data_IF_411279915284
#
_entry.id   IF_411279915284
#
_cell.length_a   1.000
_cell.length_b   1.000
_cell.length_c   1.000
_cell.angle_alpha   90.00
_cell.angle_beta   90.00
_cell.angle_gamma   90.00
#
_symmetry.space_group_name_H-M   'P 1'
#
loop_
_entity.id
_entity.type
_entity.pdbx_description
1 polymer ?
#
# COMPACT_ATOMS: atom_id res chain seq x y z
N UNK A 1 -32.25 27.91 16.01
CA UNK A 1 -31.80 26.77 16.18
C UNK A 1 -31.05 27.19 15.20
N UNK A 2 -29.29 26.42 15.98
CA UNK A 2 -27.92 26.28 14.69
C UNK A 2 -27.41 24.95 14.47
N UNK A 3 -27.42 24.56 13.45
CA UNK A 3 -27.16 23.51 12.98
C UNK A 3 -26.55 22.30 14.02
N UNK A 4 -25.79 22.53 14.58
CA UNK A 4 -24.86 21.68 15.88
C UNK A 4 -26.55 21.13 16.82
N UNK A 5 -27.54 21.77 16.85
CA UNK A 5 -28.67 21.77 17.95
C UNK A 5 -29.04 20.48 17.15
N UNK A 6 -29.58 20.37 15.71
CA UNK A 6 -30.49 19.79 15.25
C UNK A 6 -29.31 18.50 14.68
N UNK A 7 -28.13 18.60 14.64
CA UNK A 7 -27.18 17.57 15.01
C UNK A 7 -27.34 16.74 16.23
N UNK A 8 -27.44 17.41 17.10
CA UNK A 8 -27.69 16.63 18.84
C UNK A 8 -28.77 16.05 18.99
N UNK A 9 -29.97 16.98 18.21
CA UNK A 9 -31.03 16.16 19.11
C UNK A 9 -31.32 14.82 17.96
N UNK A 10 -30.81 14.62 16.69
CA UNK A 10 -30.99 13.75 15.51
C UNK A 10 -29.53 12.25 16.22
N UNK A 11 -28.45 12.59 17.07
CA UNK A 11 -27.63 11.62 17.80
C UNK A 11 -28.93 11.20 18.73
N UNK A 12 -29.34 12.17 19.47
CA UNK A 12 -30.37 11.74 20.93
C UNK A 12 -31.40 10.80 20.28
N UNK A 13 -31.77 11.57 19.04
CA UNK A 13 -33.13 9.82 18.22
C UNK A 13 -32.76 8.76 18.47
N UNK A 14 -31.71 8.82 17.75
CA UNK A 14 -30.99 7.41 17.65
C UNK A 14 -30.59 7.11 18.20
N UNK A 15 -29.56 7.18 19.57
CA UNK A 15 -29.86 6.66 20.57
C UNK A 15 -30.71 6.05 21.29
N UNK A 16 -32.37 7.04 21.46
CA UNK A 16 -33.41 6.47 22.13
C UNK A 16 -33.98 5.59 21.41
N UNK A 17 -34.01 5.70 19.89
CA UNK A 17 -34.52 4.50 19.19
C UNK A 17 -33.72 3.21 19.47
N UNK A 18 -32.60 3.25 19.49
CA UNK A 18 -31.82 1.85 19.55
C UNK A 18 -32.00 1.39 20.92
N UNK A 19 -31.65 2.51 21.99
CA UNK A 19 -32.30 1.83 23.12
C UNK A 19 -33.41 1.44 22.80
N UNK A 20 -34.46 1.94 22.52
CA UNK A 20 -36.18 1.32 22.50
C UNK A 20 -36.21 0.04 22.16
N UNK A 21 -35.35 -0.15 20.57
CA UNK A 21 -35.09 -1.89 19.93
C UNK A 21 -34.30 -2.41 20.48
N UNK A 22 -33.67 -2.37 21.16
CA UNK A 22 -32.56 -3.20 21.98
C UNK A 22 -33.53 -3.88 23.26
N UNK A 23 -35.10 -3.05 23.74
CA UNK A 23 -35.79 -3.49 24.59
C UNK A 23 -36.83 -4.01 24.26
N UNK A 24 -37.34 -4.14 22.91
CA UNK A 24 -38.71 -4.89 22.42
C UNK A 24 -38.38 -6.47 21.82
N UNK A 25 -37.16 -6.16 21.09
CA UNK A 25 -37.07 -7.25 20.15
C UNK A 25 -36.04 -8.34 20.25
N UNK A 26 -35.36 -8.38 21.72
CA UNK A 26 -34.20 -9.02 21.50
C UNK A 26 -33.32 -8.27 20.70
N UNK A 27 -31.66 -8.41 20.83
CA UNK A 27 -30.81 -7.79 20.73
C UNK A 27 -31.07 -7.99 19.11
N UNK A 28 -30.95 -7.02 18.28
CA UNK A 28 -30.80 -6.77 16.79
C UNK A 28 -29.80 -6.24 16.47
N UNK A 29 -28.32 -6.44 16.17
CA UNK A 29 -27.12 -6.04 15.85
C UNK A 29 -27.71 -5.04 14.88
N UNK A 30 -27.47 -3.65 14.93
CA UNK A 30 -27.44 -2.73 13.80
C UNK A 30 -26.11 -2.33 13.69
N UNK A 31 -26.01 -3.02 12.23
CA UNK A 31 -24.71 -2.83 11.85
C UNK A 31 -25.05 -1.20 10.44
N UNK A 32 -23.77 -0.48 11.10
CA UNK A 32 -23.67 0.76 9.99
C UNK A 32 -22.90 0.37 8.86
N UNK A 33 -23.03 0.89 7.77
CA UNK A 33 -22.09 1.15 6.57
C UNK A 33 -20.66 1.65 6.53
N UNK A 34 -19.70 1.19 6.14
CA UNK A 34 -18.17 2.18 6.20
C UNK A 34 -18.43 3.21 5.07
N UNK A 35 -18.25 4.48 6.18
CA UNK A 35 -18.38 5.94 5.48
C UNK A 35 -17.04 6.44 5.14
N UNK A 36 -15.58 5.54 5.39
CA UNK A 36 -14.57 5.88 5.33
C UNK A 36 -14.06 5.54 4.08
N UNK A 37 -12.71 6.41 3.60
CA UNK A 37 -12.26 5.76 2.44
C UNK A 37 -11.44 4.75 2.33
N UNK A 38 -10.83 4.19 1.04
CA UNK A 38 -10.40 3.04 1.34
C UNK A 38 -8.94 3.22 1.68
N UNK A 39 -8.75 4.29 2.19
CA UNK A 39 -7.20 4.00 2.65
C UNK A 39 -7.06 4.22 4.20
N UNK A 40 -8.75 4.14 4.82
CA UNK A 40 -8.78 4.07 6.11
C UNK A 40 -9.17 2.84 6.84
N UNK A 41 -9.67 2.00 5.72
CA UNK A 41 -9.27 0.29 6.65
C UNK A 41 -8.35 -0.38 6.39
N UNK A 42 -8.41 -1.09 7.71
CA UNK A 42 -7.02 -1.94 8.17
C UNK A 42 -6.09 -2.66 6.75
N UNK A 43 -6.85 -3.55 6.45
CA UNK A 43 -6.60 -4.41 5.12
C UNK A 43 -5.84 -3.78 3.77
N UNK A 44 -6.98 -2.91 3.48
CA UNK A 44 -6.43 -1.94 2.09
C UNK A 44 -5.26 -1.60 2.67
N UNK A 45 -5.05 -0.52 3.70
CA UNK A 45 -3.84 0.28 4.09
C UNK A 45 -2.77 -0.67 3.88
N UNK A 46 -2.53 -2.13 4.56
CA UNK A 46 -1.73 -2.53 4.56
C UNK A 46 -1.22 -3.09 3.42
N UNK A 47 -2.12 -3.34 2.72
CA UNK A 47 -1.95 -3.71 0.75
C UNK A 47 -1.17 -2.38 0.26
N UNK A 48 -1.78 -1.58 0.52
CA UNK A 48 -1.22 0.10 -0.42
C UNK A 48 0.32 0.08 0.55
N UNK A 49 0.00 0.07 2.03
CA UNK A 49 1.31 0.31 2.03
C UNK A 49 2.56 -1.11 2.07
N UNK A 50 2.31 -1.94 1.94
CA UNK A 50 3.28 -3.25 1.34
C UNK A 50 3.74 -2.05 0.11
N UNK A 51 3.09 -2.25 -0.74
CA UNK A 51 2.92 -1.27 -2.10
C UNK A 51 4.02 -0.48 -2.20
N UNK A 52 3.87 0.43 -2.03
CA UNK A 52 4.53 1.88 -1.83
C UNK A 52 5.80 1.84 -0.75
N UNK A 53 5.57 1.10 0.17
CA UNK A 53 7.09 0.36 0.91
C UNK A 53 7.87 -0.43 -0.14
N UNK A 54 7.17 -0.82 -1.43
CA UNK A 54 8.81 -1.85 -2.24
C UNK A 54 8.58 -0.48 -3.32
N UNK A 55 7.69 0.15 -3.68
CA UNK A 55 8.35 0.96 -4.90
C UNK A 55 9.39 2.38 -4.25
N UNK A 56 9.06 2.55 -3.09
CA UNK A 56 9.95 3.53 -2.54
C UNK A 56 11.13 3.22 -2.57
N UNK A 57 11.88 2.31 -2.51
CA UNK A 57 13.02 1.46 -2.91
C UNK A 57 13.51 1.48 -4.12
N UNK A 58 13.18 2.12 -5.29
CA UNK A 58 13.31 2.06 -6.76
C UNK A 58 14.23 2.91 -6.93
N UNK A 59 15.38 3.15 -7.38
CA UNK A 59 16.59 4.24 -7.45
C UNK A 59 16.16 4.75 -8.83
N UNK A 60 16.23 5.96 -8.93
CA UNK A 60 16.37 6.96 -10.46
C UNK A 60 17.49 7.17 -10.76
N UNK A 61 17.94 6.70 -11.92
CA UNK A 61 18.15 7.30 -13.20
C UNK A 61 18.31 7.63 -14.22
N UNK A 62 19.09 8.84 -14.06
CA UNK A 62 18.93 9.38 -15.49
C UNK A 62 19.99 9.60 -16.44
N UNK A 63 19.95 8.96 -17.65
CA UNK A 63 20.70 8.59 -18.61
C UNK A 63 20.53 9.92 -19.47
N UNK A 64 21.95 9.67 -20.32
CA UNK A 64 22.02 10.78 -21.44
C UNK A 64 22.85 12.00 -20.76
N UNK A 65 23.47 12.83 -21.93
CA UNK A 65 24.47 14.14 -21.50
C UNK A 65 23.89 15.14 -20.42
N UNK A 66 24.29 15.54 -19.63
CA UNK A 66 24.23 16.82 -18.92
C UNK A 66 23.36 16.78 -17.62
N UNK A 67 23.04 15.89 -17.09
CA UNK A 67 21.65 15.30 -16.62
C UNK A 67 21.84 14.93 -14.99
N UNK A 68 23.21 14.98 -14.44
CA UNK A 68 23.89 14.54 -13.68
C UNK A 68 23.68 15.47 -12.56
N UNK A 69 22.97 16.87 -12.53
CA UNK A 69 22.55 17.65 -11.71
C UNK A 69 20.82 16.58 -11.52
N UNK A 70 19.91 16.48 -12.21
CA UNK A 70 18.95 15.95 -11.70
C UNK A 70 18.92 14.98 -11.03
N UNK A 71 19.55 14.10 -12.20
CA UNK A 71 19.89 12.56 -11.32
C UNK A 71 19.96 12.88 -9.56
N UNK A 72 20.97 13.41 -8.89
CA UNK A 72 21.34 13.59 -7.71
C UNK A 72 19.98 14.19 -7.05
N UNK A 73 19.28 15.27 -7.66
CA UNK A 73 18.04 15.66 -7.19
C UNK A 73 17.05 14.51 -7.03
N UNK A 74 16.73 13.86 -8.42
CA UNK A 74 15.62 12.71 -8.21
C UNK A 74 16.55 11.47 -7.20
N UNK A 75 17.50 11.41 -7.15
CA UNK A 75 18.01 10.21 -6.09
C UNK A 75 18.05 10.93 -4.70
N UNK A 76 18.28 12.23 -3.77
CA UNK A 76 18.06 12.08 -2.81
C UNK A 76 16.91 12.89 -2.05
N UNK A 77 16.57 14.12 -2.82
CA UNK A 77 15.20 15.51 -2.88
C UNK A 77 14.82 16.17 -3.61
N UNK A 78 13.71 15.02 -4.53
CA UNK A 78 12.76 15.54 -5.46
C UNK A 78 12.12 16.61 -5.43
N UNK A 79 12.19 17.22 -3.91
CA UNK A 79 11.37 18.86 -3.44
C UNK A 79 12.13 19.01 -2.04
N UNK A 80 11.56 20.42 -2.18
CA UNK A 80 12.15 20.93 -0.38
C UNK A 80 11.60 20.24 0.49
N UNK A 81 10.40 19.56 0.60
CA UNK A 81 9.93 18.91 1.98
C UNK A 81 9.99 17.13 1.84
N UNK A 82 10.50 16.70 0.25
CA UNK A 82 10.32 15.43 0.69
C UNK A 82 12.21 14.60 0.43
N UNK A 83 12.25 13.85 0.74
CA UNK A 83 13.25 12.70 0.14
C UNK A 83 12.84 11.89 -0.72
N UNK A 84 13.30 11.13 -1.70
CA UNK A 84 13.42 10.32 -2.67
C UNK A 84 12.25 8.95 -2.23
N UNK A 85 12.66 8.79 -0.95
CA UNK A 85 11.82 7.26 -0.61
C UNK A 85 10.51 7.89 0.01
N UNK A 86 10.05 9.02 0.40
CA UNK A 86 8.69 9.58 0.93
C UNK A 86 8.16 10.56 -0.55
N UNK A 87 8.74 10.82 -1.53
CA UNK A 87 8.65 10.92 -2.52
C UNK A 87 7.48 9.66 -3.31
N UNK A 88 8.55 8.48 -3.38
CA UNK A 88 8.00 7.62 -4.28
C UNK A 88 7.17 6.67 -3.17
N UNK A 89 7.09 6.67 -2.60
CA UNK A 89 5.98 6.21 -1.26
C UNK A 89 5.03 6.81 -1.44
N UNK A 90 4.95 8.45 -1.57
CA UNK A 90 3.28 9.58 -1.85
C UNK A 90 2.70 8.93 -3.29
N UNK A 91 4.01 8.92 -3.77
CA UNK A 91 3.09 8.91 -5.10
C UNK A 91 2.78 7.06 -5.80
N UNK A 92 3.46 6.07 -4.93
CA UNK A 92 2.77 4.81 -4.86
C UNK A 92 1.36 4.60 -4.21
N UNK A 93 1.37 5.41 -3.01
CA UNK A 93 0.10 5.48 -2.31
C UNK A 93 -0.60 6.29 -2.94
N UNK A 94 -0.86 7.76 -3.46
CA UNK A 94 -1.86 8.25 -4.69
C UNK A 94 -2.28 7.12 -5.58
N UNK A 95 -1.02 6.85 -6.45
CA UNK A 95 -1.33 6.08 -7.54
C UNK A 95 -2.26 4.38 -7.12
N UNK A 96 -2.03 4.20 -5.66
CA UNK A 96 -2.97 2.88 -5.02
C UNK A 96 -4.29 3.20 -4.52
N UNK A 97 -4.37 4.62 -4.30
CA UNK A 97 -5.37 5.24 -3.50
C UNK A 97 -6.96 5.29 -4.05
N UNK A 98 -6.07 6.29 -5.54
CA UNK A 98 -7.14 6.89 -6.32
C UNK A 98 -6.71 6.47 -7.91
N UNK A 99 -6.06 5.62 -7.91
CA UNK A 99 -6.28 4.86 -9.28
C UNK A 99 -5.26 6.56 -10.54
N UNK A 100 -4.95 7.28 -9.84
CA UNK A 100 -4.28 8.36 -10.34
C UNK A 100 -2.79 8.92 -9.35
N UNK A 101 -2.20 9.66 -10.42
CA UNK A 101 -0.90 9.84 -8.87
C UNK A 101 -0.74 11.29 -10.17
N UNK A 102 -0.65 12.04 -9.76
CA UNK A 102 -0.42 13.43 -10.45
C UNK A 102 0.80 13.94 -9.83
N UNK A 103 1.55 14.46 -10.56
CA UNK A 103 3.32 14.62 -10.07
C UNK A 103 3.22 16.43 -11.30
N UNK A 104 3.28 17.12 -10.25
CA UNK A 104 4.21 18.44 -10.64
C UNK A 104 5.30 18.93 -11.03
N UNK A 105 5.82 19.44 -12.38
CA UNK A 105 7.39 19.44 -12.37
C UNK A 105 7.56 20.66 -11.73
N UNK A 106 8.54 21.27 -10.82
CA UNK A 106 8.83 22.20 -10.09
C UNK A 106 10.02 23.19 -10.51
N UNK A 107 9.92 24.20 -11.58
CA UNK A 107 10.71 24.76 -12.23
C UNK A 107 11.46 25.45 -11.48
N UNK A 108 13.02 26.23 -11.94
CA UNK A 108 13.76 27.40 -11.49
C UNK A 108 12.56 28.87 -11.65
N UNK A 109 13.55 29.65 -11.09
CA UNK A 109 12.95 30.75 -11.19
C UNK A 109 12.60 31.97 -12.48
N UNK A 110 13.48 31.12 -13.70
CA UNK A 110 12.93 31.65 -15.15
C UNK A 110 12.38 30.28 -15.59
N UNK A 111 11.85 29.74 -14.98
CA UNK A 111 10.74 28.82 -15.33
C UNK A 111 11.14 27.96 -16.84
N UNK A 112 12.54 28.00 -16.88
CA UNK A 112 13.30 27.37 -18.18
C UNK A 112 13.49 25.42 -17.78
N UNK A 113 13.92 25.79 -16.46
CA UNK A 113 14.97 24.09 -16.18
C UNK A 113 13.91 23.72 -15.12
N UNK A 114 13.64 22.35 -14.92
CA UNK A 114 13.14 21.42 -13.76
C UNK A 114 14.04 21.21 -12.92
N UNK A 115 13.65 21.47 -11.81
CA UNK A 115 14.71 21.77 -10.34
C UNK A 115 14.15 20.69 -9.44
N UNK A 116 13.04 19.91 -9.58
CA UNK A 116 12.33 18.76 -8.77
C UNK A 116 10.96 18.58 -9.51
N UNK A 117 10.25 17.67 -8.78
CA UNK A 117 8.83 16.78 -8.56
C UNK A 117 7.87 17.02 -7.39
N UNK A 118 7.05 17.35 -7.51
CA UNK A 118 6.10 17.48 -6.10
C UNK A 118 4.73 16.07 -6.41
N UNK A 119 4.98 15.35 -5.39
CA UNK A 119 3.53 14.42 -5.85
C UNK A 119 1.77 15.35 -5.23
N UNK A 120 1.02 15.13 -6.32
CA UNK A 120 0.19 16.25 -5.79
C UNK A 120 -1.13 14.90 -5.17
N UNK A 121 -1.53 15.87 -4.06
CA UNK A 121 -3.21 14.81 -3.73
C UNK A 121 -4.29 14.96 -4.88
N UNK A 122 -4.70 13.75 -5.57
CA UNK A 122 -5.68 14.07 -6.42
C UNK A 122 -7.13 14.48 -6.15
N UNK A 123 -7.51 14.23 -4.76
CA UNK A 123 -8.42 14.94 -3.84
C UNK A 123 -8.70 16.43 -3.38
N UNK A 124 -7.44 17.05 -4.40
CA UNK A 124 -7.50 18.22 -4.49
C UNK A 124 -7.02 19.03 -5.28
N UNK A 125 -7.02 18.11 -7.05
CA UNK A 125 -7.01 18.71 -8.19
C UNK A 125 -8.53 19.18 -8.41
N UNK A 126 -8.45 19.85 -9.22
CA UNK A 126 -9.53 20.23 -10.60
C UNK A 126 -9.26 20.22 -11.61
N UNK A 127 -9.42 19.65 -12.69
CA UNK A 127 -9.35 19.79 -14.33
C UNK A 127 -10.44 21.73 -14.32
N UNK A 128 -9.25 22.80 -15.30
CA UNK A 128 -10.37 23.37 -15.73
C UNK A 128 -9.79 24.03 -17.15
N UNK A 129 -10.62 24.64 -17.92
CA UNK A 129 -10.44 25.07 -19.19
C UNK A 129 -10.26 26.28 -18.58
N UNK A 130 -8.94 27.11 -20.02
CA UNK A 130 -9.00 28.29 -20.13
C UNK A 130 -8.58 28.39 -20.90
N UNK A 131 -8.98 29.43 -21.79
CA UNK A 131 -8.80 29.98 -22.96
C UNK A 131 -8.25 28.95 -23.96
N UNK A 132 -9.06 27.46 -23.94
CA UNK A 132 -9.23 26.49 -24.85
C UNK A 132 -7.60 25.37 -24.65
N UNK A 133 -7.47 25.54 -23.29
CA UNK A 133 -6.18 24.87 -23.02
C UNK A 133 -6.54 24.44 -21.54
N UNK A 134 -6.39 23.23 -21.06
CA UNK A 134 -6.99 22.33 -19.87
C UNK A 134 -5.47 23.01 -18.99
N UNK A 135 -6.20 22.52 -17.86
CA UNK A 135 -5.16 23.03 -16.53
C UNK A 135 -5.71 22.31 -15.50
N UNK A 136 -4.72 21.97 -14.54
CA UNK A 136 -4.64 21.34 -13.12
C UNK A 136 -4.81 22.20 -12.01
N UNK A 137 -5.73 22.50 -11.96
CA UNK A 137 -6.11 23.39 -10.43
C UNK A 137 -5.52 22.27 -9.12
N UNK A 138 -4.53 23.00 -8.06
CA UNK A 138 -4.15 22.31 -6.62
C UNK A 138 -4.90 23.30 -6.04
N UNK A 139 -5.08 23.11 -4.90
CA UNK A 139 -6.05 24.05 -3.85
C UNK A 139 -4.91 23.48 -2.88
N UNK A 140 -3.92 24.46 -2.34
CA UNK A 140 -3.40 24.34 -1.29
C UNK A 140 -3.86 25.05 0.21
N UNK A 141 -4.93 25.39 0.26
CA UNK A 141 -5.80 25.54 1.36
C UNK A 141 -5.63 27.14 1.53
N UNK A 142 -6.22 27.99 2.20
CA UNK A 142 -6.52 29.29 2.35
C UNK A 142 -6.79 29.87 1.37
N UNK A 143 -7.53 29.73 0.10
CA UNK A 143 -7.72 30.32 -0.45
C UNK A 143 -6.63 30.46 -1.69
N UNK A 144 -5.46 29.75 -1.10
CA UNK A 144 -4.26 29.86 -2.20
C UNK A 144 -4.39 28.64 -3.38
N UNK A 145 -4.29 29.10 -4.67
CA UNK A 145 -4.12 27.72 -5.62
C UNK A 145 -3.25 28.11 -6.67
N UNK A 146 -2.31 26.47 -6.84
CA UNK A 146 -1.69 26.69 -8.08
C UNK A 146 -2.07 26.41 -9.30
N UNK A 147 -1.94 26.58 -10.58
CA UNK A 147 -2.25 26.00 -11.67
C UNK A 147 -0.96 25.56 -12.52
N UNK A 148 -1.23 24.20 -13.34
CA UNK A 148 -0.35 24.15 -14.33
C UNK A 148 -0.97 23.61 -15.23
N UNK A 149 -0.35 23.86 -16.03
CA UNK A 149 -0.72 23.56 -17.71
C UNK A 149 -0.56 21.77 -17.90
N UNK A 150 -1.85 20.79 -18.29
CA UNK A 150 -2.24 19.92 -18.07
C UNK A 150 -0.99 18.98 -19.25
N UNK A 151 -0.33 19.50 -20.07
CA UNK A 151 0.52 18.38 -20.96
C UNK A 151 1.75 19.17 -20.27
N UNK A 152 2.04 19.95 -19.11
CA UNK A 152 3.58 20.15 -18.61
C UNK A 152 3.20 18.89 -16.96
N UNK A 153 2.41 18.52 -17.05
CA UNK A 153 2.32 17.60 -15.80
C UNK A 153 1.78 16.01 -15.97
N UNK A 154 2.61 15.30 -14.99
CA UNK A 154 2.94 14.00 -15.19
C UNK A 154 1.64 13.45 -14.56
N UNK A 155 0.83 12.41 -15.20
CA UNK A 155 -0.05 11.39 -14.72
C UNK A 155 0.10 10.29 -14.90
N UNK A 156 -0.10 9.38 -14.13
CA UNK A 156 -0.02 8.32 -14.04
C UNK A 156 -1.50 7.77 -13.59
N UNK A 157 -1.64 6.26 -15.05
CA UNK A 157 -2.93 5.90 -13.93
C UNK A 157 -3.16 4.15 -14.14
N UNK A 158 -3.81 3.61 -12.93
CA UNK A 158 -4.08 2.15 -13.03
C UNK A 158 -6.19 2.31 -13.44
N UNK A 159 -6.07 1.45 -14.06
CA UNK A 159 -7.40 1.09 -14.50
C UNK A 159 -8.59 2.26 -15.25
N UNK A 160 -7.57 2.65 -15.93
CA UNK A 160 -7.99 3.73 -17.13
C UNK A 160 -9.09 3.22 -17.94
N UNK A 161 -9.79 3.66 -18.16
CA UNK A 161 -10.98 2.90 -19.39
C UNK A 161 -12.46 4.00 -19.85
N UNK A 162 -12.83 4.85 -18.88
CA UNK A 162 -13.73 5.92 -19.56
C UNK A 162 -13.00 7.51 -19.85
N UNK A 163 -12.11 7.92 -18.55
CA UNK A 163 -11.46 8.87 -18.57
C UNK A 163 -9.89 9.24 -19.51
N UNK A 164 -10.33 9.84 -20.24
CA UNK A 164 -8.78 10.39 -20.90
C UNK A 164 -7.53 10.73 -19.69
N UNK A 165 -7.69 11.38 -18.55
CA UNK A 165 -6.90 11.58 -17.91
C UNK A 165 -6.74 11.06 -16.33
N UNK A 166 -8.15 10.74 -15.83
CA UNK A 166 -8.59 9.73 -14.15
C UNK A 166 -8.76 8.08 -14.73
N UNK A 167 -7.67 7.70 -13.93
CA UNK A 167 -8.23 6.02 -13.72
C UNK A 167 -9.56 6.23 -12.88
N UNK A 168 -10.45 4.90 -13.09
CA UNK A 168 -11.83 4.79 -12.71
C UNK A 168 -11.00 4.82 -11.14
N UNK A 169 -12.46 4.96 -10.45
CA UNK A 169 -12.33 5.10 -9.13
C UNK A 169 -12.87 3.52 -8.47
N UNK A 170 -12.41 3.42 -7.31
CA UNK A 170 -12.16 2.02 -6.19
C UNK A 170 -13.71 2.02 -5.62
N UNK A 171 -14.74 2.41 -6.54
CA UNK A 171 -16.14 2.39 -5.63
C UNK A 171 -16.30 0.80 -6.08
N UNK A 172 -15.52 -0.32 -6.66
CA UNK A 172 -16.58 -1.94 -7.32
C UNK A 172 -16.03 -2.24 -5.80
N UNK A 173 -14.61 -1.65 -5.05
CA UNK A 173 -14.10 -2.61 -3.84
C UNK A 173 -15.57 -2.14 -2.45
N UNK A 174 -16.16 -1.21 -2.87
CA UNK A 174 -16.96 -0.47 -1.36
C UNK A 174 -17.98 -1.78 -0.93
N UNK A 175 -18.43 -2.45 -1.70
CA UNK A 175 -19.12 -3.57 -1.37
C UNK A 175 -18.54 -4.51 -0.50
N UNK A 176 -17.50 -5.32 -1.06
CA UNK A 176 -16.02 -6.00 -0.05
C UNK A 176 -15.82 -5.29 1.14
N UNK A 177 -15.83 -4.08 1.12
CA UNK A 177 -15.23 -2.82 2.65
C UNK A 177 -16.39 -2.73 3.19
N UNK A 178 -17.36 -2.79 3.19
CA UNK A 178 -18.91 -2.51 3.60
C UNK A 178 -19.56 -4.43 4.32
N UNK A 179 -18.74 -5.44 4.07
CA UNK A 179 -19.26 -6.71 4.43
C UNK A 179 -17.77 -6.58 5.63
N UNK A 180 -16.64 -6.29 5.42
CA UNK A 180 -16.00 -6.30 6.34
C UNK A 180 -15.59 -5.60 7.27
N UNK A 181 -16.38 -4.42 7.49
CA UNK A 181 -17.04 -3.49 8.38
C UNK A 181 -18.42 -4.37 9.49
N UNK A 182 -19.18 -4.78 8.32
CA UNK A 182 -20.30 -5.81 9.13
C UNK A 182 -19.86 -7.07 9.81
N UNK A 183 -18.95 -7.39 9.31
CA UNK A 183 -18.40 -8.76 10.21
C UNK A 183 -17.11 -8.20 11.56
N UNK A 184 -16.40 -7.01 11.36
CA UNK A 184 -16.04 -6.50 12.79
C UNK A 184 -17.01 -6.11 13.57
N UNK A 185 -18.05 -5.37 13.32
CA UNK A 185 -19.52 -4.88 13.97
C UNK A 185 -19.98 -6.28 14.65
N UNK A 186 -20.45 -7.33 13.89
CA UNK A 186 -20.66 -9.10 14.23
C UNK A 186 -19.50 -9.37 15.11
N UNK A 187 -18.43 -9.49 15.27
CA UNK A 187 -17.66 -10.16 16.06
C UNK A 187 -17.62 -8.92 17.46
N UNK A 188 -17.54 -7.78 17.26
CA UNK A 188 -17.52 -6.88 18.21
C UNK A 188 -18.73 -7.04 19.24
N UNK A 189 -20.51 -7.36 18.63
CA UNK A 189 -21.24 -7.45 19.32
C UNK A 189 -21.74 -8.50 19.60
N UNK A 190 -20.87 -9.63 18.79
CA UNK A 190 -20.68 -11.04 19.42
C UNK A 190 -20.29 -11.33 20.93
N UNK A 191 -18.93 -10.70 20.99
CA UNK A 191 -18.30 -10.99 21.95
C UNK A 191 -18.96 -9.82 23.43
N UNK A 192 -19.67 -8.65 22.93
CA UNK A 192 -20.51 -8.40 24.12
C UNK A 192 -21.54 -8.95 24.48
N UNK A 193 -22.57 -9.76 23.62
CA UNK A 193 -23.27 -10.26 23.73
C UNK A 193 -22.73 -12.00 24.25
N UNK A 194 -21.90 -11.92 24.26
CA UNK A 194 -21.30 -13.81 25.03
C UNK A 194 -21.35 -13.16 26.07
N UNK A 195 -20.43 -11.74 26.57
CA UNK A 195 -20.37 -11.87 28.05
C UNK A 195 -21.19 -11.21 29.04
N UNK A 196 -22.59 -11.03 28.32
CA UNK A 196 -23.72 -10.65 29.15
C UNK A 196 -24.81 -12.11 28.91
N UNK A 197 -24.84 -12.31 30.50
CA UNK A 197 -25.59 -13.63 31.09
C UNK A 197 -27.10 -12.94 30.91
N UNK A 198 -28.07 -13.91 29.98
CA UNK A 198 -29.32 -13.24 29.95
C UNK A 198 -30.21 -14.40 30.69
N UNK A 199 -31.29 -13.91 31.00
CA UNK A 199 -32.18 -14.56 31.62
C UNK A 199 -33.69 -14.14 31.02
N UNK A 200 -34.92 -14.96 31.25
CA UNK A 200 -35.98 -15.26 30.63
C UNK A 200 -36.26 -15.54 32.32
N UNK A 201 -37.07 -13.90 33.07
CA UNK A 201 -38.01 -14.47 34.78
C UNK A 201 -39.13 -14.45 34.53
N UNK A 202 -40.15 -15.19 34.34
CA UNK A 202 -41.30 -15.04 34.49
C UNK A 202 -41.76 -14.73 36.00
N UNK A 203 -42.65 -13.50 35.85
CA UNK A 203 -43.51 -13.09 37.00
C UNK A 203 -44.91 -13.62 37.18
N UNK A 204 -45.08 -14.71 38.65
CA UNK A 204 -47.12 -15.13 39.25
C UNK A 204 -47.85 -14.05 38.86
N UNK A 205 -47.89 -13.32 38.03
CA UNK A 205 -49.19 -12.19 37.95
C UNK A 205 -48.73 -11.50 37.06
N UNK A 206 -50.03 -10.25 37.13
CA UNK A 206 -50.23 -9.28 36.09
C UNK A 206 -49.49 -8.12 36.26
N UNK A 207 -48.40 -7.24 35.58
CA UNK A 207 -47.87 -6.21 36.36
C UNK A 207 -48.01 -4.83 35.21
N UNK A 208 -48.30 -3.94 35.64
CA UNK A 208 -48.11 -2.85 35.22
C UNK A 208 -46.25 -2.50 34.55
N UNK A 209 -46.49 -2.08 33.52
CA UNK A 209 -45.65 -1.87 32.90
C UNK A 209 -43.70 -1.33 33.56
N UNK A 210 -44.27 -0.23 34.06
CA UNK A 210 -43.50 0.40 35.31
C UNK A 210 -42.68 -0.48 36.46
N UNK A 211 -43.59 -1.32 36.84
CA UNK A 211 -43.39 -2.33 37.94
C UNK A 211 -42.58 -3.34 37.47
N UNK A 212 -42.70 -3.87 36.03
CA UNK A 212 -41.80 -4.88 35.43
C UNK A 212 -40.56 -4.28 35.15
N UNK A 213 -40.11 -3.00 35.07
CA UNK A 213 -39.11 -2.28 34.96
C UNK A 213 -38.13 -2.19 35.92
N UNK A 214 -39.09 -1.98 37.51
CA UNK A 214 -38.38 -1.58 38.59
C UNK A 214 -37.60 -2.99 38.88
N UNK A 215 -38.69 -3.99 38.86
CA UNK A 215 -38.86 -5.18 39.05
C UNK A 215 -37.08 -5.59 38.22
N UNK A 216 -37.11 -5.68 37.24
CA UNK A 216 -36.11 -5.77 36.61
C UNK A 216 -34.50 -5.36 36.84
N UNK A 217 -34.22 -4.49 37.36
CA UNK A 217 -33.73 -3.29 37.82
C UNK A 217 -33.09 -3.67 39.03
N UNK A 218 -34.13 -4.57 39.84
CA UNK A 218 -33.87 -4.69 41.04
C UNK A 218 -33.47 -6.20 41.04
N UNK A 219 -34.09 -6.97 39.97
CA UNK A 219 -33.36 -8.32 39.93
C UNK A 219 -31.90 -8.47 39.23
N UNK A 220 -31.37 -7.08 38.60
CA UNK A 220 -29.92 -7.43 37.76
C UNK A 220 -29.10 -6.84 39.04
N UNK A 221 -29.33 -5.57 40.15
CA UNK A 221 -28.66 -4.84 40.98
C UNK A 221 -28.78 -5.96 42.16
N UNK A 222 -29.33 -7.10 42.52
CA UNK A 222 -29.56 -7.94 43.34
C UNK A 222 -28.31 -9.37 43.18
N UNK A 223 -28.68 -9.27 41.72
CA UNK A 223 -28.22 -10.88 41.15
C UNK A 223 -26.60 -10.69 40.60
N UNK A 224 -27.36 -9.73 39.34
CA UNK A 224 -26.06 -9.62 38.32
C UNK A 224 -24.89 -9.00 38.61
N UNK A 225 -25.06 -7.91 39.88
CA UNK A 225 -24.00 -6.71 40.70
C UNK A 225 -22.65 -7.36 40.63
N UNK A 226 -21.64 -6.88 40.14
CA UNK A 226 -20.03 -7.05 40.76
C UNK A 226 -20.03 -7.58 41.71
N UNK A 227 -20.95 -7.28 43.05
CA UNK A 227 -20.72 -7.59 44.04
C UNK A 227 -20.77 -9.03 44.55
N UNK A 228 -22.30 -9.98 43.68
CA UNK A 228 -22.37 -11.26 43.36
C UNK A 228 -21.54 -11.90 42.90
N UNK A 229 -20.61 -12.04 43.64
CA UNK A 229 -19.33 -13.15 43.26
C UNK A 229 -19.32 -14.36 43.41
N UNK A 230 -21.03 -14.81 44.06
CA UNK A 230 -20.89 -16.20 44.51
C UNK A 230 -21.58 -17.41 43.90
N UNK A 231 -21.94 -16.75 42.35
CA UNK A 231 -22.59 -17.60 41.84
C UNK A 231 -24.14 -18.26 41.77
N UNK A 232 -24.68 -17.95 43.07
CA UNK A 232 -25.72 -18.58 43.46
C UNK A 232 -26.49 -17.23 43.84
N UNK A 233 -27.71 -17.63 42.86
CA UNK A 233 -28.94 -16.60 42.43
C UNK A 233 -30.16 -17.28 43.32
N UNK A 234 -30.32 -16.11 44.17
CA UNK A 234 -31.79 -16.35 45.67
C UNK A 234 -33.04 -15.46 44.68
N UNK A 235 -34.03 -16.23 44.42
CA UNK A 235 -35.24 -15.71 44.34
C UNK A 235 -36.46 -15.68 45.25
N UNK A 236 -37.44 -14.80 44.80
CA UNK A 236 -38.49 -15.30 45.86
C UNK A 236 -40.11 -15.86 45.19
N UNK A 237 -40.58 -16.36 45.34
CA UNK A 237 -41.86 -17.30 45.34
C UNK A 237 -42.47 -16.26 44.18
N UNK A 238 -42.27 -14.76 44.13
CA UNK A 238 -42.86 -13.95 43.03
C UNK A 238 -42.46 -14.09 41.56
N UNK A 239 -41.34 -15.20 41.66
CA UNK A 239 -41.09 -15.96 40.21
C UNK A 239 -40.90 -17.02 40.04
N UNK A 240 -41.99 -17.05 39.27
CA UNK A 240 -42.92 -18.30 38.58
C UNK A 240 -41.77 -19.35 38.11
N UNK A 241 -41.05 -19.15 36.92
CA UNK A 241 -39.64 -19.47 36.50
C UNK A 241 -38.62 -18.66 36.06
N UNK A 242 -37.07 -19.11 36.24
CA UNK A 242 -36.57 -18.33 35.64
C UNK A 242 -35.18 -18.97 34.73
N UNK A 243 -35.17 -18.82 33.75
CA UNK A 243 -34.29 -19.78 32.45
C UNK A 243 -33.21 -19.00 32.18
N UNK A 244 -32.06 -19.50 31.94
CA UNK A 244 -31.10 -19.13 31.31
C UNK A 244 -31.23 -19.01 30.14
N UNK A 245 -31.21 -17.74 29.20
CA UNK A 245 -31.35 -17.75 27.83
C UNK A 245 -29.59 -18.25 27.12
N UNK A 246 -29.39 -19.43 26.49
CA UNK A 246 -28.35 -19.33 25.90
C UNK A 246 -28.11 -18.31 24.65
N UNK A 247 -27.38 -17.58 24.99
CA UNK A 247 -27.02 -17.02 23.64
C UNK A 247 -25.82 -17.41 22.73
N UNK A 248 -26.43 -17.95 21.60
CA UNK A 248 -25.41 -18.54 20.89
C UNK A 248 -24.74 -17.16 19.97
N UNK A 249 -23.25 -17.03 20.57
CA UNK A 249 -22.32 -15.68 20.48
C UNK A 249 -22.63 -16.07 18.40
N UNK A 250 -22.60 -14.75 18.10
CA UNK A 250 -22.67 -14.76 16.51
C UNK A 250 -21.12 -15.40 16.35
N UNK A 251 -20.53 -16.47 15.52
CA UNK A 251 -19.33 -16.88 15.16
C UNK A 251 -19.41 -16.35 13.82
N UNK A 252 -18.73 -15.47 13.27
CA UNK A 252 -18.32 -15.42 11.86
C UNK A 252 -16.98 -16.43 11.38
N UNK A 253 -17.74 -17.03 10.40
CA UNK A 253 -16.98 -18.64 9.78
C UNK A 253 -15.17 -17.94 9.29
N UNK A 254 -14.89 -18.76 9.76
CA UNK A 254 -13.52 -18.51 9.24
C UNK A 254 -12.74 -18.59 7.69
N UNK A 255 -13.52 -19.03 7.33
CA UNK A 255 -13.36 -19.63 5.65
C UNK A 255 -14.06 -18.32 5.04
N UNK A 256 -14.99 -17.43 5.36
CA UNK A 256 -15.59 -16.68 4.82
C UNK A 256 -15.19 -15.45 4.85
N UNK A 257 -13.93 -15.13 5.96
CA UNK A 257 -13.67 -14.56 6.66
C UNK A 257 -12.02 -14.17 5.86
N UNK A 258 -11.84 -15.40 5.38
CA UNK A 258 -10.20 -15.78 4.66
C UNK A 258 -10.14 -15.11 3.44
N UNK A 259 -11.70 -16.00 2.88
CA UNK A 259 -12.06 -15.57 1.27
C UNK A 259 -12.25 -14.02 0.95
N UNK A 260 -12.91 -12.70 1.90
CA UNK A 260 -12.84 -11.56 2.20
C UNK A 260 -11.45 -11.24 1.87
N UNK A 261 -10.85 -11.30 2.67
CA UNK A 261 -9.31 -10.84 2.67
C UNK A 261 -8.55 -10.97 1.68
N UNK A 262 -8.68 -12.32 1.14
CA UNK A 262 -8.14 -12.85 -0.75
C UNK A 262 -8.38 -12.01 -1.49
N UNK A 263 -9.80 -11.43 -1.30
CA UNK A 263 -10.37 -10.67 -2.32
C UNK A 263 -10.03 -9.08 -2.24
N UNK A 264 -9.67 -8.99 -1.20
CA UNK A 264 -9.18 -7.69 -0.90
C UNK A 264 -7.69 -7.30 -1.49
N UNK A 265 -7.04 -8.48 -1.28
CA UNK A 265 -5.45 -8.55 -1.89
C UNK A 265 -5.27 -9.08 -3.44
N UNK A 266 -6.21 -9.81 -3.97
CA UNK A 266 -6.42 -10.03 -5.03
C UNK A 266 -6.46 -8.69 -6.16
N UNK A 267 -7.72 -7.44 -5.33
CA UNK A 267 -7.85 -6.30 -5.73
C UNK A 267 -6.69 -5.40 -6.18
N UNK A 268 -5.67 -5.80 -4.73
CA UNK A 268 -4.38 -4.56 -4.82
C UNK A 268 -3.31 -5.51 -5.59
N UNK A 269 -3.22 -6.79 -6.03
CA UNK A 269 -2.65 -7.47 -6.74
C UNK A 269 -1.40 -7.80 -5.82
N UNK A 270 -1.92 -8.33 -4.30
CA UNK A 270 -0.97 -8.63 -3.28
C UNK A 270 -1.48 -9.77 -2.64
N UNK A 271 -0.45 -11.04 -1.98
CA UNK A 271 -1.20 -11.53 -0.95
C UNK A 271 -0.05 -11.76 0.59
N UNK A 272 -0.95 -12.27 1.33
CA UNK A 272 -0.66 -12.44 2.99
C UNK A 272 0.92 -12.55 2.91
N UNK A 273 1.59 -13.62 2.51
CA UNK A 273 3.13 -13.53 2.64
C UNK A 273 3.78 -12.47 2.06
N UNK A 274 3.34 -11.55 1.11
CA UNK A 274 4.11 -10.41 0.57
C UNK A 274 3.68 -9.27 1.79
N UNK A 275 2.81 -9.29 2.31
CA UNK A 275 2.28 -8.59 3.79
C UNK A 275 3.03 -8.40 4.81
N UNK A 276 3.12 -10.16 5.01
CA UNK A 276 3.69 -10.59 6.09
C UNK A 276 5.27 -10.24 5.79
N UNK A 277 6.21 -10.42 4.87
CA UNK A 277 7.65 -10.44 4.44
C UNK A 277 7.71 -12.29 4.58
N UNK A 278 7.09 -13.04 4.23
CA UNK A 278 7.29 -14.20 4.49
C UNK A 278 6.74 -14.65 3.65
N UNK A 279 7.84 -14.56 2.29
CA UNK A 279 7.30 -14.92 0.96
C UNK A 279 9.41 -16.05 0.73
N UNK A 280 9.13 -16.51 -0.60
CA UNK A 280 10.05 -16.78 -1.31
C UNK A 280 10.46 -15.85 -2.41
N UNK A 281 11.86 -16.22 -2.81
CA UNK A 281 12.37 -15.33 -4.04
C UNK A 281 11.74 -15.87 -5.59
N UNK A 282 10.75 -16.59 -5.64
CA UNK A 282 10.02 -16.59 -6.88
C UNK A 282 8.91 -16.29 -6.21
N UNK A 283 8.20 -15.95 -4.87
CA UNK A 283 6.94 -15.02 -5.26
C UNK A 283 7.48 -14.19 -5.01
N UNK A 284 8.47 -13.57 -4.72
CA UNK A 284 9.04 -11.60 -5.05
C UNK A 284 9.30 -11.32 -6.20
N UNK A 285 9.68 -12.39 -6.66
CA UNK A 285 10.03 -11.94 -8.45
C UNK A 285 8.68 -12.30 -9.15
N UNK A 286 7.57 -12.63 -9.05
CA UNK A 286 6.23 -12.59 -9.62
C UNK A 286 5.78 -11.80 -9.14
N UNK A 287 6.12 -10.98 -7.90
CA UNK A 287 5.17 -9.92 -7.13
C UNK A 287 6.04 -8.48 -7.97
N UNK A 288 6.91 -8.81 -7.99
CA UNK A 288 7.65 -7.75 -8.78
C UNK A 288 7.50 -7.27 -9.97
N UNK A 289 7.66 -8.73 -10.85
CA UNK A 289 6.92 -8.16 -12.30
C UNK A 289 5.65 -7.89 -12.26
N UNK A 290 4.69 -8.91 -11.86
CA UNK A 290 3.26 -8.35 -11.79
C UNK A 290 2.70 -6.48 -11.24
N UNK A 291 3.57 -6.36 -10.46
CA UNK A 291 3.28 -5.15 -9.53
C UNK A 291 3.83 -4.14 -9.31
N UNK A 292 5.15 -4.22 -9.39
CA UNK A 292 6.03 -3.10 -8.78
C UNK A 292 6.88 -3.08 -10.11
N UNK A 293 7.17 -3.89 -11.19
CA UNK A 293 8.04 -3.24 -12.42
C UNK A 293 6.64 -2.16 -13.51
N UNK A 294 6.03 -2.84 -13.58
CA UNK A 294 4.83 -1.78 -14.60
C UNK A 294 4.56 -0.47 -13.73
N UNK A 295 4.71 -0.05 -12.11
CA UNK A 295 4.94 1.00 -11.49
C UNK A 295 5.72 1.76 -12.17
N UNK A 296 7.24 1.22 -12.18
CA UNK A 296 8.66 1.37 -12.34
C UNK A 296 8.54 1.94 -14.11
N UNK A 297 8.39 1.28 -14.96
CA UNK A 297 8.14 1.58 -16.26
C UNK A 297 6.97 2.87 -16.67
N UNK A 298 5.92 2.75 -15.81
CA UNK A 298 4.92 4.23 -16.25
C UNK A 298 5.61 5.10 -15.59
N UNK A 299 6.05 5.12 -14.27
CA UNK A 299 7.00 6.48 -13.35
C UNK A 299 8.22 6.94 -14.84
N UNK A 300 8.90 5.72 -14.91
CA UNK A 300 10.21 6.09 -15.85
C UNK A 300 9.29 7.26 -17.52
N UNK A 301 8.71 5.90 -18.00
CA UNK A 301 8.25 6.97 -18.92
C UNK A 301 7.41 8.88 -18.80
N UNK A 302 6.75 8.52 -17.34
CA UNK A 302 6.04 10.10 -17.19
C UNK A 302 7.07 10.77 -17.06
N UNK A 303 7.98 10.57 -16.05
CA UNK A 303 9.17 11.89 -16.04
C UNK A 303 9.94 12.14 -17.15
N UNK A 304 10.48 11.26 -17.94
CA UNK A 304 11.08 11.30 -18.60
C UNK A 304 10.20 12.11 -19.81
N UNK A 305 8.76 12.05 -20.44
CA UNK A 305 8.45 12.93 -20.95
C UNK A 305 7.94 14.24 -20.10
N UNK A 306 7.29 14.31 -19.65
CA UNK A 306 7.44 15.53 -18.73
C UNK A 306 8.52 16.17 -18.52
N UNK A 307 10.16 15.51 -18.25
CA UNK A 307 10.84 16.56 -18.34
C UNK A 307 11.85 16.81 -19.70
N UNK A 308 11.90 16.06 -20.50
CA UNK A 308 12.80 16.19 -21.93
C UNK A 308 11.57 16.26 -23.03
N UNK A 309 12.32 17.51 -23.80
CA UNK A 309 11.42 17.61 -25.09
C UNK A 309 11.82 16.50 -26.39
N UNK A 310 11.15 15.86 -27.47
CA UNK A 310 11.17 15.03 -28.01
C UNK A 310 12.59 15.37 -28.60
N UNK A 311 13.30 16.05 -28.74
CA UNK A 311 14.56 15.74 -29.48
C UNK A 311 15.51 15.05 -28.73
N UNK A 312 15.49 15.62 -27.10
CA UNK A 312 16.02 15.33 -26.37
C UNK A 312 15.81 13.47 -25.89
N UNK A 313 14.67 13.07 -25.89
CA UNK A 313 14.85 11.63 -26.13
C UNK A 313 15.13 11.07 -27.12
N UNK A 314 15.14 11.37 -27.99
CA UNK A 314 15.91 11.30 -29.20
C UNK A 314 16.75 10.71 -29.13
N UNK A 315 17.80 11.67 -28.46
CA UNK A 315 19.45 11.92 -28.41
C UNK A 315 20.15 10.74 -26.88
N UNK A 316 18.51 10.04 -26.68
CA UNK A 316 19.21 9.12 -25.36
C UNK A 316 19.13 9.47 -24.07
N UNK A 317 18.13 10.72 -24.20
CA UNK A 317 17.83 11.30 -22.62
C UNK A 317 16.56 10.47 -22.10
N UNK A 318 16.69 10.04 -20.45
CA UNK A 318 15.74 9.46 -20.02
C UNK A 318 16.02 8.75 -18.59
N UNK A 319 14.78 9.28 -17.95
CA UNK A 319 14.62 8.75 -17.18
C UNK A 319 14.19 7.34 -16.41
N UNK A 320 15.02 6.60 -15.70
CA UNK A 320 14.37 5.47 -15.52
C UNK A 320 14.56 5.01 -13.67
N UNK A 321 13.52 4.30 -13.60
CA UNK A 321 13.38 3.60 -12.01
C UNK A 321 13.55 2.57 -11.80
N UNK A 322 14.41 1.97 -11.50
CA UNK A 322 15.34 0.43 -11.50
C UNK A 322 15.30 0.04 -10.26
N UNK A 323 14.84 -1.26 -9.72
CA UNK A 323 15.24 -1.64 -8.68
C UNK A 323 16.36 -2.74 -8.84
N UNK A 324 17.34 -2.61 -7.74
CA UNK A 324 18.51 -3.48 -7.88
C UNK A 324 17.58 -5.03 -7.34
N UNK A 325 17.44 -5.87 -8.42
CA UNK A 325 16.66 -7.20 -8.24
C UNK A 325 17.62 -8.12 -7.84
N UNK A 326 18.99 -7.81 -7.84
CA UNK A 326 19.88 -8.84 -6.92
C UNK A 326 19.49 -8.82 -5.42
N UNK A 327 19.52 -7.72 -4.81
CA UNK A 327 18.96 -7.14 -3.48
C UNK A 327 18.05 -8.37 -2.69
N UNK A 328 16.91 -8.70 -3.35
CA UNK A 328 16.27 -9.27 -3.00
C UNK A 328 16.25 -11.18 -2.87
N UNK A 329 17.52 -11.41 -3.74
CA UNK A 329 17.99 -13.19 -3.86
C UNK A 329 18.18 -13.37 -1.99
N UNK A 330 18.24 -14.64 -2.22
CA UNK A 330 18.58 -14.94 -0.81
C UNK A 330 20.42 -15.21 -0.82
N UNK A 331 21.26 -14.76 -0.10
CA UNK A 331 22.62 -14.73 -0.28
C UNK A 331 23.30 -15.84 -0.51
N UNK A 332 23.05 -17.01 -1.22
CA UNK A 332 23.42 -18.03 -1.83
C UNK A 332 23.63 -17.84 -3.49
N UNK A 333 21.94 -17.36 -3.75
CA UNK A 333 21.68 -16.70 -5.15
C UNK A 333 22.43 -15.59 -5.41
N UNK A 334 22.23 -14.93 -4.45
CA UNK A 334 23.78 -13.10 -4.93
C UNK A 334 24.74 -13.48 -4.88
N UNK A 335 25.46 -14.50 -4.12
CA UNK A 335 26.78 -14.57 -4.22
C UNK A 335 27.45 -15.82 -5.74
N UNK A 336 26.52 -16.42 -6.03
CA UNK A 336 26.28 -17.24 -7.21
C UNK A 336 26.59 -16.26 -8.37
N UNK A 337 25.56 -15.64 -8.49
CA UNK A 337 24.99 -14.70 -9.96
C UNK A 337 26.21 -13.56 -9.74
N UNK A 338 26.68 -13.17 -8.52
CA UNK A 338 27.59 -12.20 -8.70
C UNK A 338 29.07 -12.82 -9.31
N UNK A 339 29.15 -14.06 -8.84
CA UNK A 339 30.48 -14.56 -9.13
C UNK A 339 30.12 -14.53 -10.80
N UNK A 340 29.01 -15.02 -11.04
CA UNK A 340 29.37 -15.40 -12.45
C UNK A 340 29.29 -14.56 -13.21
N UNK A 341 28.68 -13.45 -13.20
CA UNK A 341 28.43 -11.71 -13.75
C UNK A 341 29.70 -10.85 -13.21
N UNK A 342 30.71 -11.70 -12.65
CA UNK A 342 31.78 -10.84 -12.44
C UNK A 342 33.34 -11.48 -12.85
N UNK A 343 32.56 -12.88 -13.49
CA UNK A 343 33.77 -13.72 -14.40
C UNK A 343 33.55 -13.51 -15.28
N UNK A 344 32.67 -13.07 -16.10
CA UNK A 344 32.31 -12.91 -17.44
C UNK A 344 32.52 -11.50 -17.44
N UNK A 345 32.88 -10.65 -16.79
CA UNK A 345 33.02 -9.24 -16.87
C UNK A 345 32.03 -8.19 -17.58
N UNK A 346 30.64 -8.76 -16.64
CA UNK A 346 29.48 -8.05 -17.32
C UNK A 346 29.11 -7.00 -16.07
N UNK A 347 29.86 -7.46 -14.94
CA UNK A 347 30.03 -6.40 -13.39
C UNK A 347 31.08 -6.17 -12.81
N UNK A 348 31.11 -4.47 -12.13
CA UNK A 348 32.46 -4.09 -11.65
C UNK A 348 32.62 -4.36 -10.71
N UNK A 349 34.00 -4.62 -9.68
CA UNK A 349 33.40 -4.98 -8.21
C UNK A 349 32.43 -4.27 -7.47
N UNK A 350 32.38 -2.82 -7.96
CA UNK A 350 31.76 -1.75 -7.30
C UNK A 350 30.58 -1.77 -7.18
N UNK A 351 29.66 -2.49 -8.09
CA UNK A 351 28.53 -2.88 -8.58
C UNK A 351 28.25 -4.46 -7.86
N UNK A 352 29.88 -5.47 -7.63
CA UNK A 352 29.20 -6.30 -7.24
C UNK A 352 29.15 -6.16 -5.57
N UNK A 353 29.87 -4.82 -4.80
CA UNK A 353 30.16 -4.58 -3.50
C UNK A 353 28.68 -3.91 -3.14
N UNK A 354 28.43 -3.19 -4.19
CA UNK A 354 27.08 -2.60 -3.76
C UNK A 354 25.34 -3.59 -3.48
N UNK A 355 25.44 -4.67 -4.44
CA UNK A 355 24.73 -5.69 -4.22
C UNK A 355 24.78 -6.54 -2.38
N UNK A 356 25.59 -6.83 -1.88
CA UNK A 356 26.44 -6.98 -0.64
C UNK A 356 26.16 -5.67 0.42
N UNK A 357 25.40 -4.05 -0.17
CA UNK A 357 25.60 -3.71 0.80
C UNK A 357 26.87 -2.63 1.37
N UNK A 358 27.82 -3.18 0.25
CA UNK A 358 29.36 -3.02 1.02
C UNK A 358 29.63 -1.87 0.48
N UNK A 359 30.53 -0.58 1.10
CA UNK A 359 31.22 0.40 0.81
C UNK A 359 31.75 0.38 -0.38
N UNK A 360 32.17 0.98 -1.63
CA UNK A 360 33.10 0.80 -2.71
C UNK A 360 34.22 1.13 -2.22
N UNK A 361 34.79 0.52 -3.37
CA UNK A 361 36.86 0.56 -3.02
C UNK A 361 37.11 1.31 -4.10
N UNK A 362 38.44 1.98 -3.74
CA UNK A 362 39.19 2.54 -4.96
C UNK A 362 39.35 1.63 -6.23
N UNK A 363 39.55 2.36 -7.44
CA UNK A 363 39.69 2.14 -9.04
C UNK A 363 38.63 0.54 -8.60
N UNK A 364 37.34 0.20 -8.20
CA UNK A 364 36.62 -0.85 -8.29
C UNK A 364 35.51 -0.93 -9.12
N UNK A 365 35.82 0.07 -9.74
CA UNK A 365 35.01 0.43 -11.47
C UNK A 365 35.35 -0.27 -12.50
N UNK A 366 36.48 -0.72 -12.41
CA UNK A 366 37.14 -1.68 -13.53
C UNK A 366 36.24 -2.91 -13.46
N UNK A 367 36.80 -3.67 -15.11
CA UNK A 367 35.53 -4.82 -15.54
C UNK A 367 37.01 -5.37 -15.02
N UNK A 368 37.16 -6.79 -15.08
CA UNK A 368 37.45 -7.87 -15.00
C UNK A 368 37.18 -9.28 -15.52
N UNK A 369 37.63 -9.51 -16.86
CA UNK A 369 37.35 -10.83 -17.14
C UNK A 369 38.19 -11.81 -16.86
N UNK A 370 37.81 -13.43 -17.04
CA UNK A 370 38.51 -14.50 -16.86
C UNK A 370 39.55 -14.61 -18.56
N UNK A 371 40.97 -14.81 -18.23
CA UNK A 371 42.19 -14.81 -19.03
C UNK A 371 41.42 -16.05 -20.14
N UNK A 372 40.71 -17.10 -19.74
CA UNK A 372 40.24 -18.31 -20.73
C UNK A 372 39.14 -17.71 -21.52
N UNK A 373 38.59 -16.26 -21.84
CA UNK A 373 37.81 -15.91 -22.92
C UNK A 373 38.68 -15.11 -23.83
N UNK A 374 38.26 -16.28 -25.27
CA UNK A 374 38.66 -15.31 -26.46
C UNK A 374 38.13 -14.80 -27.15
N UNK A 375 38.16 -13.99 -27.72
CA UNK A 375 36.96 -13.19 -28.55
C UNK A 375 36.80 -14.22 -29.87
N UNK A 376 36.10 -14.78 -30.15
CA UNK A 376 35.41 -15.92 -31.64
C UNK A 376 36.09 -15.33 -32.70
N UNK A 377 36.41 -14.17 -32.99
CA UNK A 377 36.51 -13.69 -34.65
C UNK A 377 38.05 -13.52 -34.69
N UNK A 378 39.00 -13.96 -33.96
CA UNK A 378 40.26 -14.17 -33.62
C UNK A 378 40.30 -15.91 -33.63
N UNK A 379 39.75 -16.75 -33.76
CA UNK A 379 40.32 -17.98 -33.72
C UNK A 379 40.61 -18.39 -35.74
N UNK A 380 40.48 -17.20 -36.06
CA UNK A 380 40.81 -17.51 -37.81
C UNK A 380 42.29 -16.82 -37.96
N UNK A 381 43.32 -16.21 -36.76
CA UNK A 381 44.56 -15.84 -37.50
C UNK A 381 45.51 -16.15 -36.18
N UNK A 382 45.75 -17.27 -36.57
CA UNK A 382 47.98 -17.15 -36.28
C UNK A 382 48.52 -16.73 -34.97
N UNK A 383 47.66 -16.70 -33.69
CA UNK A 383 48.32 -16.90 -32.48
C UNK A 383 48.27 -18.13 -31.64
N UNK A 384 47.85 -19.37 -31.91
CA UNK A 384 48.28 -20.91 -31.98
C UNK A 384 49.58 -21.03 -31.88
N UNK A 385 51.04 -20.11 -32.58
CA UNK A 385 52.20 -20.70 -32.37
C UNK A 385 52.80 -20.21 -31.06
N UNK A 386 52.90 -19.35 -30.19
CA UNK A 386 53.48 -18.61 -29.32
C UNK A 386 52.72 -19.21 -27.66
N UNK A 387 51.94 -19.58 -27.98
CA UNK A 387 51.31 -19.87 -26.37
C UNK A 387 51.90 -21.62 -26.61
N UNK A 388 52.16 -22.60 -27.72
CA UNK A 388 52.94 -23.66 -27.22
C UNK A 388 54.53 -23.75 -27.10
N UNK A 389 54.76 -22.27 -27.29
CA UNK A 389 56.22 -22.61 -27.39
C UNK A 389 56.85 -22.32 -25.76
N UNK A 390 56.15 -21.73 -24.68
CA UNK A 390 56.09 -21.66 -23.63
C UNK A 390 55.59 -22.52 -23.04
N UNK A 391 54.86 -23.60 -23.03
CA UNK A 391 54.64 -24.84 -22.55
C UNK A 391 55.90 -25.91 -22.22
N UNK A 392 56.29 -25.96 -23.84
CA UNK A 392 58.18 -27.04 -23.84
C UNK A 392 59.10 -26.23 -23.08
N UNK A 393 59.18 -25.36 -22.97
CA UNK A 393 60.08 -24.68 -22.26
C UNK A 393 60.28 -24.74 -20.61
N UNK A 394 59.11 -25.51 -20.27
CA UNK A 394 58.82 -25.95 -18.33
C UNK A 394 59.59 -27.65 -18.12
N UNK A 395 58.74 -27.85 -19.01
CA UNK A 395 59.60 -29.91 -19.33
C UNK A 395 60.70 -30.25 -19.57
N UNK A 396 61.92 -29.51 -19.74
CA UNK A 396 63.28 -29.42 -19.60
C UNK A 396 64.34 -29.18 -18.71
N UNK A 397 63.66 -28.68 -17.70
CA UNK A 397 64.53 -28.53 -16.07
C UNK A 397 63.93 -29.39 -14.99
N UNK A 398 64.39 -30.49 -15.14
CA UNK A 398 64.60 -31.35 -13.61
C UNK A 398 65.32 -32.22 -14.13
#
# INVERSE_FOLDING_TARGET
MGLFEKTRQKEKIEQKVNSYFRLMNGYIPVFTSFEGGIYEMELTRAAIHSFATHCSKLKPEVKGHGNGRLEKTLQFKPNRIMDTKKYLYRLATVYMTDNTAIIAPLYNDTLDVITGYYPLFTGKCQIIDYQGKKYIRYDFGNGQHGCIELENAGIMNQFQYRDEVFGESNTCLRPTLDLINTQNQGIIEGIKNGASIRFLAKLSGTFKEKTLREERKRFIEDNLGPENNGGVMLYDSKYEDIKQIDSKPFVVNPVQMSQIKENVFNYFGTNEKILQNNYTSDEWNAYYEGKIEPFAIEASLVHTNMTFSEREIACGNQIMFTANRLQYLTNTEKLNTVTQLFDRGFMTHNQGLEIFNMSPVENGDKRYIRKEYIETNNLNGTDTKETIKEGEKSEQRD
#
